data_IF_814446270627
#
_entry.id   IF_814446270627
#
_cell.length_a   1.000
_cell.length_b   1.000
_cell.length_c   1.000
_cell.angle_alpha   90.00
_cell.angle_beta   90.00
_cell.angle_gamma   90.00
#
_symmetry.space_group_name_H-M   'P 1'
#
loop_
_entity.id
_entity.type
_entity.pdbx_description
1 polymer ?
#
# COMPACT_ATOMS: atom_id res chain seq x y z
N UNK A 1 -10.10 31.09 -37.62
CA UNK A 1 -10.21 29.51 -36.92
C UNK A 1 -9.32 28.54 -37.64
N UNK A 2 -7.97 28.68 -37.05
CA UNK A 2 -6.77 28.37 -38.00
C UNK A 2 -6.50 26.54 -36.80
N UNK A 3 -7.43 25.63 -36.99
CA UNK A 3 -7.25 24.25 -36.22
C UNK A 3 -6.69 23.23 -36.94
N UNK A 4 -5.69 23.76 -37.99
CA UNK A 4 -4.74 22.86 -39.09
C UNK A 4 -3.72 22.73 -39.05
N UNK A 5 -3.04 23.01 -38.32
CA UNK A 5 -1.81 23.47 -38.15
C UNK A 5 -1.45 21.50 -37.86
N UNK A 6 -0.38 21.37 -39.22
CA UNK A 6 -0.05 19.42 -38.83
C UNK A 6 1.18 19.66 -37.46
N UNK A 7 1.71 20.30 -37.34
CA UNK A 7 2.64 20.72 -36.35
C UNK A 7 1.81 20.72 -34.64
N UNK A 8 0.97 21.57 -34.66
CA UNK A 8 0.55 21.43 -33.41
C UNK A 8 -0.07 19.66 -33.35
N UNK A 9 -0.87 19.23 -34.35
CA UNK A 9 -1.02 17.92 -34.16
C UNK A 9 -0.19 16.93 -33.63
N UNK A 10 0.90 16.57 -34.22
CA UNK A 10 2.02 16.42 -34.31
C UNK A 10 2.42 16.49 -32.96
N UNK A 11 2.95 17.72 -32.27
CA UNK A 11 2.57 18.00 -30.74
C UNK A 11 2.02 17.38 -29.69
N UNK A 12 0.62 17.31 -30.19
CA UNK A 12 -0.56 16.91 -28.95
C UNK A 12 -0.61 15.11 -29.29
N UNK A 13 -0.30 14.35 -30.18
CA UNK A 13 0.21 13.33 -30.40
C UNK A 13 1.27 12.93 -29.96
N UNK A 14 2.53 14.05 -29.58
CA UNK A 14 3.98 13.32 -28.74
C UNK A 14 3.39 13.59 -27.52
N UNK A 15 3.01 14.21 -27.08
CA UNK A 15 2.84 14.74 -25.79
C UNK A 15 1.93 13.73 -25.17
N UNK A 16 0.70 13.17 -26.10
CA UNK A 16 -0.25 12.20 -25.67
C UNK A 16 0.31 10.70 -25.78
N UNK A 17 1.29 10.67 -26.54
CA UNK A 17 2.34 9.07 -26.44
C UNK A 17 2.97 9.27 -25.45
N UNK A 18 3.52 10.90 -25.12
CA UNK A 18 4.92 10.25 -24.01
C UNK A 18 3.87 10.37 -22.82
N UNK A 19 2.66 11.12 -22.34
CA UNK A 19 1.82 10.49 -21.34
C UNK A 19 0.84 9.29 -21.40
N UNK A 20 1.32 8.36 -22.50
CA UNK A 20 0.49 7.38 -22.63
C UNK A 20 1.89 6.20 -22.26
N UNK A 21 2.88 6.07 -21.88
CA UNK A 21 3.79 6.02 -22.12
C UNK A 21 4.31 5.56 -20.63
N UNK A 22 4.38 7.17 -20.24
CA UNK A 22 4.72 7.08 -18.47
C UNK A 22 3.61 6.20 -17.96
N UNK A 23 1.73 6.62 -18.15
CA UNK A 23 1.27 6.07 -17.98
C UNK A 23 1.30 4.30 -17.50
N UNK A 24 1.53 4.01 -18.84
CA UNK A 24 1.80 2.08 -18.61
C UNK A 24 3.22 1.77 -17.79
N UNK A 25 3.91 3.00 -18.35
CA UNK A 25 5.12 2.38 -16.65
C UNK A 25 4.58 2.39 -15.39
N UNK A 26 3.76 3.72 -15.63
CA UNK A 26 3.42 4.22 -14.16
C UNK A 26 2.50 3.03 -13.34
N UNK A 27 1.55 2.45 -14.53
CA UNK A 27 0.99 1.07 -14.21
C UNK A 27 1.28 -0.37 -13.83
N UNK A 28 2.68 -0.16 -14.62
CA UNK A 28 3.44 -1.49 -14.46
C UNK A 28 4.13 -1.08 -12.84
N UNK A 29 4.47 -0.19 -12.73
CA UNK A 29 5.33 -0.01 -11.33
C UNK A 29 4.15 0.01 -10.40
N UNK A 30 2.89 0.86 -10.54
CA UNK A 30 2.14 0.37 -9.64
C UNK A 30 0.74 -0.74 -9.46
N UNK A 31 1.22 -1.90 -10.68
CA UNK A 31 0.34 -2.96 -10.87
C UNK A 31 1.42 -3.78 -10.01
N UNK A 32 2.65 -3.90 -9.51
CA UNK A 32 3.25 -5.18 -9.19
C UNK A 32 3.48 -4.74 -7.75
N UNK A 33 2.60 -3.23 -7.03
CA UNK A 33 2.69 -2.99 -5.79
C UNK A 33 0.26 -3.30 -5.48
N UNK A 34 -0.04 -3.74 -6.84
CA UNK A 34 -1.41 -4.23 -6.66
C UNK A 34 -1.29 -5.64 -6.62
N UNK A 35 -0.35 -6.24 -6.50
CA UNK A 35 0.19 -7.59 -5.89
C UNK A 35 0.69 -6.33 -4.36
N UNK A 36 -0.24 -7.17 -3.14
CA UNK A 36 -0.10 -6.77 -1.95
C UNK A 36 1.26 -7.21 -1.51
N UNK A 37 2.42 -6.40 -1.09
CA UNK A 37 3.35 -7.28 -1.09
C UNK A 37 3.15 -7.54 0.37
N UNK A 38 2.93 -9.25 0.43
CA UNK A 38 3.20 -9.77 1.74
C UNK A 38 3.84 -8.50 2.73
N UNK A 39 2.59 -8.44 3.92
CA UNK A 39 3.40 -7.26 4.81
C UNK A 39 4.85 -8.08 5.36
N UNK A 40 4.58 -8.87 5.89
CA UNK A 40 5.97 -9.45 5.32
C UNK A 40 6.92 -9.48 4.56
N UNK A 41 7.17 -9.52 3.63
CA UNK A 41 8.12 -9.29 1.98
C UNK A 41 8.58 -7.78 2.21
N UNK A 42 7.88 -6.95 2.36
CA UNK A 42 8.01 -5.32 2.74
C UNK A 42 9.00 -4.96 4.18
N UNK A 43 8.51 -5.49 4.92
CA UNK A 43 9.19 -5.57 6.63
C UNK A 43 10.49 -6.38 6.67
N UNK A 44 10.55 -7.60 6.19
CA UNK A 44 11.84 -8.58 6.14
C UNK A 44 12.68 -7.93 4.89
N UNK A 45 12.80 -6.73 4.12
CA UNK A 45 13.06 -5.88 3.08
C UNK A 45 13.97 -4.65 3.70
N UNK A 46 12.81 -4.08 4.96
CA UNK A 46 13.07 -3.34 5.86
C UNK A 46 14.18 -3.90 6.51
N UNK A 47 13.95 -5.10 7.23
CA UNK A 47 14.82 -5.32 8.21
C UNK A 47 15.95 -5.67 7.77
N UNK A 48 16.56 -5.99 6.84
CA UNK A 48 17.37 -6.63 6.30
C UNK A 48 18.62 -4.99 5.76
N UNK A 49 17.73 -4.25 5.03
CA UNK A 49 18.54 -3.12 4.87
C UNK A 49 18.65 -2.17 6.21
N UNK A 50 18.32 -1.79 7.08
CA UNK A 50 18.69 -1.53 8.27
C UNK A 50 19.76 -2.06 8.85
N UNK A 51 19.81 -3.43 8.71
CA UNK A 51 20.74 -4.20 9.48
C UNK A 51 21.93 -4.39 8.40
N UNK A 52 22.16 -4.10 7.32
CA UNK A 52 23.10 -3.93 6.55
C UNK A 52 23.45 -1.91 6.70
N UNK A 53 23.11 -0.94 6.25
CA UNK A 53 23.17 0.14 6.91
C UNK A 53 24.01 0.14 8.33
N UNK A 54 23.49 -0.39 9.59
CA UNK A 54 24.44 -0.64 11.13
C UNK A 54 25.59 -1.16 10.70
N UNK A 55 25.42 -2.53 9.75
CA UNK A 55 27.01 -3.17 10.04
C UNK A 55 27.85 -2.69 9.11
N UNK A 56 27.33 -1.40 8.19
CA UNK A 56 28.33 -0.47 7.01
C UNK A 56 28.50 0.65 8.20
N UNK A 57 27.68 1.26 8.97
CA UNK A 57 28.24 2.34 9.81
C UNK A 57 28.77 2.32 11.09
N UNK A 58 28.18 1.14 11.79
CA UNK A 58 28.53 0.80 13.05
C UNK A 58 29.97 -0.07 13.12
N UNK A 59 30.21 -0.51 12.02
CA UNK A 59 31.70 -1.55 11.80
C UNK A 59 31.33 -2.80 13.15
N UNK A 60 29.73 -3.11 12.86
CA UNK A 60 29.43 -4.03 13.98
C UNK A 60 30.40 -5.70 13.68
N UNK A 61 30.30 -6.28 15.19
CA UNK A 61 31.25 -7.25 15.15
C UNK A 61 29.96 -8.59 14.82
N UNK A 62 30.38 -9.99 14.61
CA UNK A 62 29.60 -10.70 14.01
C UNK A 62 28.69 -11.01 15.02
N UNK A 63 29.18 -10.58 16.57
CA UNK A 63 27.94 -10.87 17.54
C UNK A 63 27.00 -10.19 17.77
N UNK A 64 27.67 -8.50 17.47
CA UNK A 64 26.95 -7.54 17.76
C UNK A 64 25.74 -7.44 16.13
N UNK A 65 25.67 -8.11 15.40
CA UNK A 65 25.61 -8.20 13.95
C UNK A 65 23.97 -8.97 14.51
N UNK A 66 24.41 -9.99 15.04
CA UNK A 66 23.11 -10.98 15.49
C UNK A 66 22.74 -10.92 16.36
N UNK A 67 22.82 -9.87 17.52
CA UNK A 67 21.59 -9.81 18.91
C UNK A 67 21.34 -8.19 18.26
N UNK A 68 21.56 -7.07 17.29
CA UNK A 68 20.82 -6.41 16.95
C UNK A 68 20.03 -7.10 15.99
N UNK A 69 19.83 -7.78 14.85
CA UNK A 69 18.95 -8.69 14.12
C UNK A 69 17.95 -9.12 14.96
N UNK A 70 18.40 -10.00 16.21
CA UNK A 70 16.86 -10.55 17.11
C UNK A 70 16.13 -9.19 17.65
N UNK A 71 16.74 -8.09 17.73
CA UNK A 71 16.26 -7.06 18.52
C UNK A 71 14.74 -6.46 17.35
N UNK A 72 15.58 -6.38 15.96
CA UNK A 72 14.81 -5.62 14.72
C UNK A 72 13.99 -7.23 14.36
N UNK A 73 14.25 -8.18 15.01
CA UNK A 73 12.61 -8.80 14.60
C UNK A 73 11.79 -9.15 15.26
N UNK A 74 11.99 -9.09 16.38
CA UNK A 74 11.04 -8.58 17.66
C UNK A 74 10.24 -7.29 17.37
N UNK A 75 10.75 -6.27 17.02
CA UNK A 75 10.23 -5.04 16.37
C UNK A 75 9.21 -5.28 15.18
N UNK A 76 9.87 -6.25 14.62
CA UNK A 76 8.77 -6.46 12.97
C UNK A 76 7.45 -6.80 13.63
N UNK A 77 7.69 -8.45 14.16
CA UNK A 77 6.68 -9.37 15.25
C UNK A 77 5.80 -8.36 15.53
N UNK A 78 5.86 -7.13 16.58
CA UNK A 78 5.34 -6.54 17.52
C UNK A 78 4.35 -5.35 16.53
N UNK A 79 4.87 -5.28 15.60
CA UNK A 79 4.00 -4.13 14.77
C UNK A 79 3.28 -5.10 14.14
N UNK A 80 3.30 -6.67 13.06
CA UNK A 80 2.65 -7.20 12.74
C UNK A 80 1.12 -7.50 13.96
N UNK A 81 1.96 -8.38 15.06
CA UNK A 81 0.39 -8.48 15.96
C UNK A 81 -0.45 -6.99 16.43
N UNK A 82 -0.07 -5.52 16.45
CA UNK A 82 -0.36 -4.41 16.43
C UNK A 82 -1.17 -4.12 15.30
N UNK A 83 -1.23 -4.19 13.87
CA UNK A 83 -1.88 -4.24 12.64
C UNK A 83 -2.76 -4.57 12.96
N UNK A 84 -2.75 -6.48 12.79
CA UNK A 84 -3.52 -7.03 13.61
C UNK A 84 -4.91 -6.96 14.45
N UNK A 85 -4.42 -6.47 15.41
CA UNK A 85 -5.18 -6.16 16.57
C UNK A 85 -5.64 -4.59 16.18
N UNK A 86 -5.36 -3.34 15.42
CA UNK A 86 -5.70 -2.23 15.13
C UNK A 86 -7.25 -2.84 13.86
N UNK A 87 -6.57 -3.97 12.84
CA UNK A 87 -7.60 -3.80 12.08
C UNK A 87 -8.85 -5.07 12.57
N UNK A 88 -8.78 -5.83 13.61
CA UNK A 88 -10.19 -6.73 14.39
C UNK A 88 -10.78 -5.19 15.09
N UNK A 89 -9.85 -4.18 15.54
CA UNK A 89 -10.88 -3.24 16.02
C UNK A 89 -11.71 -2.72 15.02
N UNK A 90 -11.24 -2.04 14.12
CA UNK A 90 -11.91 -1.28 12.97
C UNK A 90 -12.96 -2.34 12.66
N UNK A 91 -12.61 -3.58 12.36
CA UNK A 91 -14.12 -4.40 12.22
C UNK A 91 -14.80 -4.20 13.19
N UNK A 92 -14.56 -4.96 14.35
CA UNK A 92 -15.81 -4.56 15.19
C UNK A 92 -16.70 -3.28 15.46
N UNK A 93 -15.73 -2.38 15.04
CA UNK A 93 -16.13 -0.89 15.22
C UNK A 93 -16.90 -0.47 13.85
N UNK A 94 -16.62 -1.15 13.26
CA UNK A 94 -17.57 -0.86 11.83
C UNK A 94 -18.63 -1.92 11.64
N UNK A 95 -18.41 -3.02 12.59
CA UNK A 95 -19.60 -3.99 12.54
C UNK A 95 -20.96 -3.00 13.82
N UNK A 96 -20.72 -2.54 14.51
CA UNK A 96 -21.31 -1.79 15.74
C UNK A 96 -21.64 -0.36 15.26
N UNK A 97 -21.28 0.01 14.34
CA UNK A 97 -21.96 1.14 13.41
C UNK A 97 -22.29 0.71 12.68
N UNK A 98 -22.65 -0.47 11.95
CA UNK A 98 -23.35 -0.60 10.86
C UNK A 98 -24.91 -1.12 11.89
N UNK A 99 -24.67 -2.00 12.89
CA UNK A 99 -25.78 -2.33 13.60
C UNK A 99 -26.58 -1.28 14.02
N UNK A 100 -26.37 -0.06 14.19
CA UNK A 100 -26.97 1.20 14.92
C UNK A 100 -27.50 1.90 13.72
N UNK A 101 -26.91 1.58 12.52
CA UNK A 101 -27.61 2.40 11.16
C UNK A 101 -29.18 1.80 10.61
N UNK A 102 -29.87 2.69 10.49
CA UNK A 102 -30.97 1.80 9.38
C UNK A 102 -30.55 1.35 7.92
N UNK A 103 -31.33 1.06 7.11
CA UNK A 103 -31.09 -0.03 5.62
C UNK A 103 -30.37 1.47 4.62
N UNK A 104 -30.74 2.01 4.72
CA UNK A 104 -30.55 3.53 3.59
C UNK A 104 -28.78 3.82 4.05
N UNK A 105 -29.04 4.30 5.66
CA UNK A 105 -27.36 4.77 6.42
C UNK A 105 -27.09 3.75 6.24
N UNK A 106 -26.58 2.28 5.91
CA UNK A 106 -25.82 1.53 5.85
C UNK A 106 -25.59 1.51 4.47
N UNK A 107 -26.40 1.70 3.52
CA UNK A 107 -25.76 1.86 1.77
C UNK A 107 -24.91 3.16 2.05
N UNK A 108 -25.21 3.80 2.16
CA UNK A 108 -24.42 4.57 2.20
C UNK A 108 -22.78 5.04 3.03
N UNK A 109 -23.06 4.60 4.17
CA UNK A 109 -22.06 4.59 5.01
C UNK A 109 -21.03 3.63 4.21
N UNK A 110 -21.49 2.32 3.60
CA UNK A 110 -20.47 1.60 2.65
C UNK A 110 -20.16 2.20 1.55
N UNK A 111 -20.56 2.67 0.72
CA UNK A 111 -20.22 3.33 -0.36
C UNK A 111 -19.11 4.36 0.00
N UNK A 112 -19.36 5.51 1.87
CA UNK A 112 -18.32 6.22 1.74
C UNK A 112 -16.89 5.28 2.56
N UNK A 113 -17.07 4.03 2.97
CA UNK A 113 -15.70 3.28 3.20
C UNK A 113 -15.24 3.15 2.15
N UNK A 114 -15.78 3.02 0.86
CA UNK A 114 -15.06 2.46 -0.31
C UNK A 114 -15.18 0.90 -0.33
N UNK A 115 -16.39 0.62 0.85
CA UNK A 115 -16.12 -1.07 0.46
C UNK A 115 -17.84 -1.21 -0.44
N UNK A 116 -17.57 -2.16 -1.15
CA UNK A 116 -18.79 -2.85 -1.51
C UNK A 116 -19.93 -2.95 -0.48
N UNK A 117 -21.49 -3.07 -1.15
CA UNK A 117 -22.49 -3.28 -0.29
C UNK A 117 -22.46 -4.74 0.10
N UNK A 118 -21.43 -5.94 1.11
CA UNK A 118 -21.73 -6.96 1.15
C UNK A 118 -23.00 -7.27 1.97
N UNK A 119 -23.84 -6.91 1.51
CA UNK A 119 -25.54 -7.64 1.74
C UNK A 119 -26.48 -8.34 0.75
N UNK A 120 -25.06 -9.28 0.46
CA UNK A 120 -25.83 -11.05 0.17
C UNK A 120 -24.85 -12.35 0.58
N UNK A 121 -24.50 -12.27 2.04
CA UNK A 121 -24.41 -13.45 2.61
C UNK A 121 -25.62 -14.38 2.36
N UNK A 122 -26.15 -15.38 1.31
CA UNK A 122 -26.77 -16.20 1.82
C UNK A 122 -26.14 -17.55 2.55
#
# INVERSE_FOLDING_TARGET
>A
MSWHHPRILALLVLVFLCGAAAGVLGMRMAGSSMARPSISTWKESTRELTLDWFRRELQLSPEQAREIEAVLDDYVIYYQNLQTQMDDFRYEGKKRILQILNEEQREKYLKMSGQPAEGKLR
#
